data_IF_539402433442
#
_entry.id   IF_539402433442
#
_cell.length_a   1.000
_cell.length_b   1.000
_cell.length_c   1.000
_cell.angle_alpha   90.00
_cell.angle_beta   90.00
_cell.angle_gamma   90.00
#
_symmetry.space_group_name_H-M   'P 1'
#
loop_
_entity.id
_entity.type
_entity.pdbx_description
1 polymer ?
#
# COMPACT_ATOMS: atom_id res chain seq x y z
N UNK A 1 2.84 17.08 -6.05
CA UNK A 1 2.54 15.89 -5.79
C UNK A 1 3.91 14.87 -5.97
N UNK A 2 3.90 14.22 -5.13
CA UNK A 2 5.30 13.29 -5.71
C UNK A 2 4.98 11.47 -5.56
N UNK A 3 5.62 11.45 -6.37
CA UNK A 3 5.65 9.82 -7.22
C UNK A 3 6.01 9.00 -6.08
N UNK A 4 5.70 7.84 -5.45
CA UNK A 4 5.91 7.30 -4.67
C UNK A 4 6.03 5.50 -5.21
N UNK A 5 6.84 4.88 -4.97
CA UNK A 5 7.08 3.50 -5.54
C UNK A 5 6.77 2.21 -5.28
N UNK A 6 5.75 2.22 -5.75
CA UNK A 6 4.58 0.84 -4.94
C UNK A 6 5.81 -0.30 -5.41
N UNK A 7 5.40 -1.47 -4.55
CA UNK A 7 6.62 -2.87 -4.61
C UNK A 7 5.22 -3.83 -4.16
N UNK A 8 4.85 -4.86 -5.17
CA UNK A 8 3.79 -5.71 -5.24
C UNK A 8 4.14 -7.08 -5.64
N UNK A 9 3.33 -8.34 -5.27
CA UNK A 9 3.73 -9.53 -5.19
C UNK A 9 2.73 -9.80 -6.30
N UNK A 10 3.14 -10.78 -7.05
CA UNK A 10 2.27 -11.83 -8.23
C UNK A 10 1.48 -12.81 -7.07
N UNK A 11 0.36 -13.44 -7.32
CA UNK A 11 -0.16 -14.45 -6.19
C UNK A 11 -0.98 -13.85 -5.33
N UNK A 12 -0.86 -12.81 -5.13
CA UNK A 12 -1.34 -12.23 -4.02
C UNK A 12 -2.57 -11.11 -4.28
N UNK A 13 -3.75 -11.65 -3.39
CA UNK A 13 -4.64 -10.74 -3.26
C UNK A 13 -5.50 -10.15 -2.05
N UNK A 14 -6.33 -9.66 -1.74
CA UNK A 14 -6.93 -8.57 -0.83
C UNK A 14 -8.20 -9.68 -0.70
N UNK A 15 -8.25 -10.32 0.03
CA UNK A 15 -9.76 -10.69 0.78
C UNK A 15 -10.69 -9.85 0.93
N UNK A 16 -11.81 -9.75 -0.16
CA UNK A 16 -13.20 -8.55 -0.09
C UNK A 16 -13.31 -8.61 1.19
N UNK A 17 -13.85 -9.65 2.27
CA UNK A 17 -14.10 -9.67 3.26
C UNK A 17 -13.54 -9.53 4.56
N UNK A 18 -12.07 -9.22 4.32
CA UNK A 18 -11.58 -8.67 5.58
C UNK A 18 -10.60 -7.47 5.33
N UNK A 19 -10.06 -7.31 4.06
CA UNK A 19 -8.93 -6.69 3.66
C UNK A 19 -7.55 -7.65 3.78
N UNK A 20 -7.67 -8.55 4.60
CA UNK A 20 -6.64 -8.87 4.35
C UNK A 20 -5.97 -9.79 3.30
N UNK A 21 -4.22 -10.06 2.78
CA UNK A 21 -3.96 -10.05 2.01
C UNK A 21 -3.98 -12.20 2.47
N UNK A 22 -4.41 -12.83 0.86
CA UNK A 22 -4.42 -14.00 0.58
C UNK A 22 -3.28 -14.21 -0.30
N UNK A 23 -3.20 -15.24 -0.48
CA UNK A 23 -1.85 -15.85 -1.40
C UNK A 23 -2.17 -17.08 -2.61
N UNK A 24 -1.59 -17.56 -3.00
CA UNK A 24 -1.96 -18.79 -3.89
C UNK A 24 -3.06 -17.99 -5.18
N UNK A 25 -3.17 -17.01 -5.42
CA UNK A 25 -4.10 -16.56 -6.34
C UNK A 25 -3.66 -15.84 -7.30
N UNK A 26 -2.98 -16.54 -8.83
CA UNK A 26 -1.51 -16.76 -9.79
C UNK A 26 -2.73 -15.31 -10.40
N UNK A 27 -3.90 -15.72 -10.84
CA UNK A 27 -4.93 -14.06 -11.43
C UNK A 27 -4.68 -12.94 -10.83
N UNK A 28 -3.66 -12.72 -9.36
CA UNK A 28 -4.01 -11.34 -9.23
C UNK A 28 -2.66 -11.16 -8.50
N UNK A 29 -2.44 -9.35 -7.89
CA UNK A 29 -1.23 -9.60 -8.24
C UNK A 29 -1.22 -7.99 -6.97
N UNK A 30 -0.97 -8.06 -5.52
CA UNK A 30 -1.30 -7.07 -4.69
C UNK A 30 -0.04 -6.06 -3.59
N UNK A 31 -0.17 -4.95 -3.71
CA UNK A 31 0.85 -4.64 -2.60
C UNK A 31 0.75 -5.36 -1.20
N UNK A 32 1.78 -5.37 -1.05
CA UNK A 32 1.67 -6.17 0.91
C UNK A 32 1.69 -4.85 1.93
N UNK A 33 2.54 -4.04 1.85
CA UNK A 33 2.68 -2.59 2.71
C UNK A 33 1.67 -1.70 2.56
N UNK A 34 1.40 -1.09 3.62
CA UNK A 34 0.37 0.07 3.53
C UNK A 34 1.08 1.19 3.17
N UNK A 35 0.28 1.89 2.09
CA UNK A 35 0.69 3.25 1.35
C UNK A 35 -0.32 3.93 2.40
N UNK A 36 0.21 5.39 2.28
CA UNK A 36 -0.86 6.26 3.06
C UNK A 36 -1.29 7.22 1.96
N UNK A 37 -2.54 7.63 1.83
CA UNK A 37 -2.74 9.19 0.83
C UNK A 37 -3.29 9.98 1.69
N UNK A 38 -3.15 10.79 1.18
CA UNK A 38 -3.76 12.31 1.57
C UNK A 38 -4.66 12.79 0.61
N UNK A 39 -5.80 13.76 1.25
CA UNK A 39 -6.91 14.35 0.68
C UNK A 39 -6.01 15.00 -0.75
N UNK A 40 -6.56 14.53 -2.76
CA UNK A 40 -6.08 15.09 -3.35
C UNK A 40 -4.88 14.07 -3.80
N UNK A 41 -4.39 13.21 -3.17
CA UNK A 41 -3.60 11.70 -3.16
C UNK A 41 -4.67 11.30 -4.89
N UNK A 42 -3.31 10.36 -5.85
CA UNK A 42 -3.94 9.90 -6.89
C UNK A 42 -3.36 8.51 -7.03
N UNK A 43 -3.78 7.90 -7.78
CA UNK A 43 -3.45 6.72 -8.26
C UNK A 43 -3.74 6.46 -9.69
N UNK A 44 -3.23 6.41 -10.45
CA UNK A 44 -3.33 5.98 -12.29
C UNK A 44 -2.70 5.20 -12.41
N UNK A 45 -3.67 4.49 -13.43
CA UNK A 45 -3.33 3.23 -14.42
C UNK A 45 -2.55 4.01 -15.59
N UNK A 46 -1.90 3.11 -15.66
CA UNK A 46 -0.34 3.50 -17.33
C UNK A 46 -0.71 2.83 -17.83
N UNK A 47 -1.15 1.17 -17.69
CA UNK A 47 -1.22 0.57 -18.85
C UNK A 47 -2.74 0.04 -18.92
N UNK A 48 -3.69 -0.05 -19.43
CA UNK A 48 -5.05 -0.40 -20.01
C UNK A 48 -5.45 -1.78 -20.09
N UNK A 49 -4.01 -2.82 -20.43
CA UNK A 49 -4.15 -4.47 -20.29
C UNK A 49 -4.48 -4.90 -19.00
N UNK A 50 -4.70 -4.19 -17.83
CA UNK A 50 -4.70 -4.36 -16.62
C UNK A 50 -6.20 -3.43 -15.61
N UNK A 51 -6.66 -3.59 -14.43
CA UNK A 51 -7.29 -3.02 -14.25
C UNK A 51 -6.72 -3.27 -12.14
N UNK A 52 -7.68 -2.29 -11.48
CA UNK A 52 -6.91 -2.32 -10.20
C UNK A 52 -8.38 -1.73 -8.96
N UNK A 53 -8.19 -2.63 -8.05
CA UNK A 53 -8.82 -2.21 -6.97
C UNK A 53 -8.34 -1.66 -5.70
N UNK A 54 -9.01 -0.61 -4.89
CA UNK A 54 -7.98 0.02 -4.01
C UNK A 54 -8.87 -0.01 -2.60
N UNK A 55 -8.25 -1.17 -1.57
CA UNK A 55 -8.70 -1.49 -0.27
C UNK A 55 -8.27 -0.44 0.61
N UNK A 56 -9.21 0.42 1.21
CA UNK A 56 -8.94 1.57 2.34
C UNK A 56 -9.13 1.18 3.57
N UNK A 57 -7.90 1.68 4.41
CA UNK A 57 -8.16 1.15 5.41
C UNK A 57 -7.83 2.90 6.76
N UNK A 58 -8.89 2.98 7.88
CA UNK A 58 -8.77 3.76 8.84
C UNK A 58 -6.95 3.93 9.22
N UNK A 59 -6.77 5.19 9.65
CA UNK A 59 -6.09 5.86 10.25
C UNK A 59 -5.62 5.50 11.96
N UNK A 60 -7.08 5.16 12.23
CA UNK A 60 -7.61 4.78 13.54
C UNK A 60 -6.41 3.36 13.90
N UNK A 61 -6.09 2.68 15.14
CA UNK A 61 -6.08 1.19 15.37
C UNK A 61 -7.61 0.51 16.51
N UNK A 62 -7.54 -0.36 16.12
CA UNK A 62 -8.48 -1.16 17.16
C UNK A 62 -7.99 -1.08 18.83
N UNK A 63 -8.03 -0.56 19.68
CA UNK A 63 -7.59 0.09 21.20
C UNK A 63 -7.75 -1.65 21.27
N UNK A 64 -7.85 -3.00 20.61
CA UNK A 64 -8.12 -4.03 21.51
C UNK A 64 -6.62 -4.51 21.30
N UNK A 65 -5.93 -4.27 20.17
CA UNK A 65 -4.62 -4.28 19.76
C UNK A 65 -3.80 -3.47 20.56
N UNK A 66 -3.77 -2.72 21.17
CA UNK A 66 -2.63 -2.20 22.12
C UNK A 66 -2.88 -2.61 23.45
N UNK A 67 -3.41 -3.59 23.74
CA UNK A 67 -3.30 -4.31 25.00
C UNK A 67 -3.43 -6.05 25.33
N UNK A 68 -3.36 -6.65 23.84
CA UNK A 68 -3.38 -8.06 23.25
C UNK A 68 -1.52 -8.04 22.82
N UNK A 69 -0.89 -8.86 23.40
CA UNK A 69 0.23 -9.38 22.30
C UNK A 69 -0.16 -10.14 21.51
N UNK A 70 -1.34 -9.81 20.79
CA UNK A 70 -1.76 -10.48 19.63
C UNK A 70 -1.02 -10.33 18.20
N UNK A 71 -0.29 -11.10 17.69
CA UNK A 71 0.22 -10.65 16.14
C UNK A 71 -0.36 -10.64 15.56
N UNK A 72 -1.58 -10.09 14.95
CA UNK A 72 -2.13 -9.82 14.17
C UNK A 72 -1.85 -10.64 12.49
N UNK A 73 -2.50 -11.77 11.97
CA UNK A 73 -1.55 -12.25 11.03
C UNK A 73 -1.97 -11.34 9.75
N UNK A 74 -0.37 -11.21 9.10
CA UNK A 74 -0.30 -9.95 8.26
C UNK A 74 -0.07 -8.37 8.88
N UNK A 75 0.18 -8.29 10.32
CA UNK A 75 0.53 -7.37 10.58
C UNK A 75 -0.49 -5.74 10.60
N UNK A 76 -1.84 -6.68 10.57
CA UNK A 76 -3.13 -6.12 9.72
C UNK A 76 -3.55 -4.70 10.64
N UNK A 77 -2.66 -3.95 11.56
CA UNK A 77 -3.31 -3.14 12.88
C UNK A 77 -4.55 -2.15 12.91
N UNK A 78 -4.43 -1.97 10.89
CA UNK A 78 -5.52 -0.98 10.91
C UNK A 78 -7.11 -1.26 10.07
N UNK A 79 -8.28 -0.85 10.44
CA UNK A 79 -9.00 -1.22 10.29
C UNK A 79 -9.58 -0.94 8.52
N UNK A 80 -10.52 -2.08 8.39
CA UNK A 80 -10.23 -2.09 6.72
C UNK A 80 -11.76 -1.66 6.60
N UNK A 81 -12.03 -0.86 5.92
CA UNK A 81 -13.54 -0.21 5.35
C UNK A 81 -14.42 -0.55 4.41
N UNK A 82 -14.12 -2.32 3.91
CA UNK A 82 -15.08 -2.87 3.31
C UNK A 82 -15.13 -2.32 1.72
N UNK A 83 -14.41 -1.49 0.83
CA UNK A 83 -14.61 -1.09 0.06
C UNK A 83 -14.05 -2.03 -1.72
N UNK A 84 -14.14 -3.27 -0.94
CA UNK A 84 -13.81 -4.13 -2.34
C UNK A 84 -14.90 -5.21 -2.89
N UNK A 85 -15.42 -5.54 -3.98
CA UNK A 85 -16.24 -6.01 -4.11
C UNK A 85 -16.09 -6.63 -5.61
N UNK A 86 -16.57 -7.03 -6.09
CA UNK A 86 -16.26 -8.16 -7.77
C UNK A 86 -16.68 -7.38 -8.57
N UNK A 87 -17.23 -6.10 -8.40
CA UNK A 87 -17.33 -5.07 -9.39
C UNK A 87 -16.51 -3.67 -9.23
N UNK A 88 -15.60 -3.77 -8.10
CA UNK A 88 -14.81 -2.35 -7.36
C UNK A 88 -13.50 -2.12 -8.43
N UNK A 89 -12.88 -3.23 -9.40
CA UNK A 89 -12.08 -2.82 -9.93
C UNK A 89 -12.16 -1.84 -11.01
N UNK A 90 -11.41 -1.09 -11.27
CA UNK A 90 -11.37 0.08 -12.18
C UNK A 90 -10.22 0.31 -13.07
N UNK A 91 -10.35 0.97 -14.37
CA UNK A 91 -9.07 1.59 -15.14
C UNK A 91 -8.84 2.74 -15.00
N UNK A 92 -9.91 3.81 -14.29
CA UNK A 92 -10.12 5.04 -13.99
C UNK A 92 -9.07 5.67 -12.84
N UNK A 93 -8.85 6.72 -12.83
CA UNK A 93 -8.15 7.19 -11.75
C UNK A 93 -8.86 7.59 -10.50
N UNK A 94 -8.07 6.43 -9.36
CA UNK A 94 -8.22 7.13 -8.17
C UNK A 94 -8.07 7.55 -7.15
N UNK A 95 -8.75 8.88 -6.96
CA UNK A 95 -8.46 10.47 -6.31
C UNK A 95 -8.92 10.16 -4.78
N UNK A 96 -8.34 10.29 -4.14
CA UNK A 96 -8.57 9.96 -2.22
C UNK A 96 -8.99 11.66 -2.24
N UNK A 97 -10.18 11.36 -1.33
CA UNK A 97 -11.08 12.46 -1.01
C UNK A 97 -10.74 12.90 0.68
N UNK A 98 -10.04 11.94 1.05
CA UNK A 98 -9.38 12.31 2.86
C UNK A 98 -8.41 11.22 3.29
N UNK A 99 -7.84 11.17 3.91
CA UNK A 99 -6.39 11.13 4.52
C UNK A 99 -7.00 9.46 4.94
N UNK A 100 -6.13 8.52 4.45
CA UNK A 100 -5.98 6.75 4.47
C UNK A 100 -5.03 5.89 4.24
N UNK A 101 -5.22 5.03 4.83
CA UNK A 101 -4.27 3.99 4.46
C UNK A 101 -4.56 3.24 3.25
N UNK A 102 -3.86 2.30 2.33
CA UNK A 102 -4.58 1.70 1.41
C UNK A 102 -3.63 0.42 0.90
N UNK A 103 -4.36 -0.52 0.25
CA UNK A 103 -3.65 -1.06 -0.83
C UNK A 103 -3.93 -1.33 -2.07
N UNK A 104 -3.31 -1.45 -2.94
CA UNK A 104 -4.12 -2.12 -4.74
C UNK A 104 -3.52 -3.50 -4.95
N UNK A 105 -5.10 -3.82 -5.46
CA UNK A 105 -4.70 -5.19 -5.77
C UNK A 105 -5.20 -4.51 -7.56
N UNK A 106 -4.61 -5.96 -8.48
CA UNK A 106 -4.22 -5.87 -9.82
C UNK A 106 -4.63 -7.48 -10.58
N UNK A 107 -5.74 -6.76 -11.32
CA UNK A 107 -5.91 -8.16 -12.26
C UNK A 107 -5.87 -7.36 -13.35
N UNK A 108 -5.55 -8.85 -14.22
CA UNK A 108 -5.47 -8.69 -15.64
C UNK A 108 -6.82 -8.54 -16.32
N UNK A 109 -6.94 -7.65 -17.52
CA UNK A 109 -8.19 -8.00 -18.34
C UNK A 109 -8.47 -8.93 -18.74
N UNK A 110 -7.10 -9.72 -19.47
CA UNK A 110 -7.47 -11.06 -20.23
C UNK A 110 -7.82 -11.88 -19.24
N UNK A 111 -7.75 -12.04 -17.88
CA UNK A 111 -7.88 -12.99 -16.94
C UNK A 111 -6.61 -13.73 -17.03
N UNK A 112 -5.26 -13.32 -17.05
CA UNK A 112 -4.28 -14.18 -17.17
C UNK A 112 -3.52 -14.05 -15.68
N UNK A 113 -2.23 -15.00 -15.77
CA UNK A 113 -1.78 -14.91 -14.56
C UNK A 113 -1.26 -13.74 -14.86
N UNK A 114 -0.34 -12.78 -13.73
CA UNK A 114 0.76 -12.60 -13.33
C UNK A 114 2.12 -13.43 -12.92
N UNK A 115 3.23 -12.68 -13.60
CA UNK A 115 4.51 -13.44 -13.52
C UNK A 115 5.33 -12.60 -12.34
N UNK A 116 6.54 -12.90 -11.57
CA UNK A 116 7.16 -12.05 -10.80
C UNK A 116 7.89 -11.06 -11.27
N UNK A 117 8.44 -11.19 -12.52
CA UNK A 117 8.89 -9.81 -13.17
C UNK A 117 7.76 -8.88 -13.59
N UNK A 118 6.53 -8.84 -13.72
CA UNK A 118 5.29 -8.13 -13.87
C UNK A 118 5.07 -7.10 -12.35
N UNK A 119 5.57 -8.22 -11.49
CA UNK A 119 5.39 -7.72 -10.11
C UNK A 119 6.62 -6.58 -9.66
N UNK A 120 7.65 -7.02 -10.00
CA UNK A 120 9.10 -6.16 -9.79
C UNK A 120 8.96 -4.81 -10.98
N UNK A 121 7.56 -5.24 -12.08
CA UNK A 121 7.79 -3.85 -13.07
C UNK A 121 6.45 -3.04 -12.63
N UNK A 122 5.78 -3.18 -11.52
CA UNK A 122 4.82 -2.90 -11.04
C UNK A 122 4.68 -1.13 -11.35
N UNK A 123 5.20 -0.37 -11.37
CA UNK A 123 5.43 1.04 -11.37
C UNK A 123 6.11 1.71 -12.69
N UNK A 124 5.21 0.63 -13.70
CA UNK A 124 5.23 0.45 -15.12
C UNK A 124 3.85 0.39 -15.96
N UNK A 125 3.18 -0.43 -14.77
CA UNK A 125 1.72 -0.66 -14.79
C UNK A 125 0.51 0.56 -14.08
N UNK A 126 1.13 0.77 -12.93
CA UNK A 126 -0.12 1.68 -12.48
C UNK A 126 1.22 2.64 -10.99
N UNK A 127 1.05 3.48 -10.94
CA UNK A 127 1.61 5.17 -10.14
C UNK A 127 0.78 5.65 -9.37
N UNK A 128 1.16 5.93 -7.84
CA UNK A 128 0.80 6.52 -6.79
C UNK A 128 1.57 7.56 -6.78
N UNK A 129 0.88 9.13 -7.06
CA UNK A 129 1.12 10.22 -6.55
C UNK A 129 0.53 11.03 -4.90
N UNK A 130 1.35 11.08 -4.13
CA UNK A 130 0.81 11.82 -2.71
C UNK A 130 1.11 13.06 -3.22
N UNK A 131 -0.06 14.09 -2.56
CA UNK A 131 -0.58 14.90 -2.20
C UNK A 131 -0.01 15.30 -0.50
N UNK A 132 0.59 14.61 0.05
CA UNK A 132 1.45 15.04 1.17
C UNK A 132 2.78 15.89 0.59
N UNK A 133 2.58 17.36 1.29
CA UNK A 133 3.19 18.26 1.44
C UNK A 133 4.25 17.93 1.53
N UNK A 134 5.49 17.97 1.34
CA UNK A 134 6.87 17.82 1.78
C UNK A 134 7.15 18.03 3.32
N UNK A 135 7.18 16.89 4.03
CA UNK A 135 7.24 16.69 5.49
C UNK A 135 8.11 16.46 5.06
N UNK A 136 9.38 17.13 5.16
CA UNK A 136 10.41 16.84 5.64
C UNK A 136 10.51 16.29 6.84
N UNK A 137 10.64 14.64 7.14
CA UNK A 137 10.74 14.53 8.44
C UNK A 137 11.85 14.96 9.13
N UNK A 138 11.21 16.54 9.98
CA UNK A 138 12.33 16.53 10.67
C UNK A 138 12.42 15.48 11.42
N UNK A 139 13.45 15.26 11.61
CA UNK A 139 14.27 14.40 12.49
C UNK A 139 13.96 14.72 13.83
N UNK A 140 13.35 14.08 15.16
CA UNK A 140 12.61 14.68 16.18
C UNK A 140 14.28 14.73 16.58
N UNK A 141 14.46 16.00 17.19
CA UNK A 141 15.47 16.12 17.99
C UNK A 141 16.43 15.09 18.74
N UNK A 142 15.19 14.20 19.47
CA UNK A 142 16.20 13.20 20.30
C UNK A 142 16.37 11.98 19.61
N UNK A 143 16.35 12.02 18.26
CA UNK A 143 17.02 10.89 17.59
C UNK A 143 18.29 11.92 16.82
N UNK A 144 19.05 12.94 16.63
CA UNK A 144 19.69 13.24 16.47
C UNK A 144 21.40 13.14 17.19
N UNK A 145 21.10 13.10 18.51
CA UNK A 145 22.36 12.49 19.58
C UNK A 145 22.71 11.37 18.77
N UNK A 146 21.91 10.48 18.94
CA UNK A 146 22.08 8.81 18.48
C UNK A 146 22.83 8.88 17.30
N UNK A 147 22.35 9.19 16.12
CA UNK A 147 22.51 8.90 14.73
C UNK A 147 24.35 9.22 15.01
N UNK A 148 24.64 10.32 15.89
CA UNK A 148 25.90 11.40 16.17
C UNK A 148 26.94 10.22 16.34
N UNK A 149 26.30 9.84 17.79
CA UNK A 149 27.10 8.37 18.52
C UNK A 149 27.82 7.59 17.57
N UNK A 150 26.84 7.00 16.83
CA UNK A 150 26.95 5.58 15.84
C UNK A 150 27.44 6.28 14.78
N UNK A 151 28.07 7.39 14.43
CA UNK A 151 28.49 7.87 13.30
C UNK A 151 30.31 8.13 13.52
N UNK A 152 30.44 8.55 14.66
CA UNK A 152 31.70 8.39 15.53
C UNK A 152 32.16 7.41 15.80
N UNK A 153 31.47 6.19 16.32
CA UNK A 153 32.02 4.93 16.62
C UNK A 153 32.67 4.19 15.13
N UNK A 154 32.23 4.28 14.10
CA UNK A 154 32.57 3.73 13.08
C UNK A 154 33.73 4.57 12.39
N UNK A 155 34.56 5.49 12.54
CA UNK A 155 35.62 5.86 12.46
C UNK A 155 36.49 5.87 13.48
N UNK A 156 36.52 4.93 14.32
CA UNK A 156 37.78 4.77 15.13
C UNK A 156 38.06 3.54 15.33
#
# INVERSE_FOLDING_TARGET
>A
MNKIALKAKAGATIYASTGMIGYAQADRMSTLHFYKACKGSVIRLLNRDYMFNVATYSLSFSDEYIYSYTYQQNQCWATYNNDLNGGSYRQEDYIFTDERLFRICLKRCDGGSFTAAEAESINNIIEFFSSEAQQKHAVKACFEEEIKITANAINN
#
